data_IF_425566650594
#
_entry.id   IF_425566650594
#
_cell.length_a   1.000
_cell.length_b   1.000
_cell.length_c   1.000
_cell.angle_alpha   90.00
_cell.angle_beta   90.00
_cell.angle_gamma   90.00
#
_symmetry.space_group_name_H-M   'P 1'
#
loop_
_entity.id
_entity.type
_entity.pdbx_description
1 polymer ?
#
# COMPACT_ATOMS: atom_id res chain seq x y z
N UNK A 1 7.28 -2.03 30.03
CA UNK A 1 8.13 -2.34 31.01
C UNK A 1 9.45 -2.33 29.89
N UNK A 2 9.65 -3.19 28.50
CA UNK A 2 10.65 -3.25 27.78
C UNK A 2 11.30 -1.39 26.96
N UNK A 3 9.90 -0.17 26.61
CA UNK A 3 10.39 1.25 26.55
C UNK A 3 10.96 1.80 27.72
N UNK A 4 10.38 1.40 29.06
CA UNK A 4 11.28 1.91 30.12
C UNK A 4 12.47 1.81 30.17
N UNK A 5 12.80 0.50 29.66
CA UNK A 5 14.58 -0.17 29.91
C UNK A 5 15.24 0.27 28.75
N UNK A 6 14.37 0.36 27.53
CA UNK A 6 15.26 0.97 26.22
C UNK A 6 15.40 2.45 26.88
N UNK A 7 14.44 3.45 27.11
CA UNK A 7 14.78 4.40 27.30
C UNK A 7 16.02 5.08 28.31
N UNK A 8 15.54 3.87 29.49
CA UNK A 8 16.93 4.14 30.47
C UNK A 8 18.12 3.86 30.14
N UNK A 9 18.36 3.20 29.26
CA UNK A 9 19.93 2.73 28.52
C UNK A 9 19.92 3.48 27.46
N UNK A 10 19.29 4.45 26.96
CA UNK A 10 19.96 5.92 25.88
C UNK A 10 20.62 6.22 26.49
N UNK A 11 22.30 6.82 26.22
CA UNK A 11 22.82 8.27 26.14
C UNK A 11 21.73 9.13 26.81
N UNK A 12 22.06 10.38 27.89
CA UNK A 12 21.32 11.67 27.59
C UNK A 12 21.37 12.38 26.53
N UNK A 13 20.74 12.91 25.89
CA UNK A 13 20.21 13.98 24.54
C UNK A 13 19.99 12.70 23.62
N UNK A 14 20.19 11.44 23.77
CA UNK A 14 19.57 10.86 22.56
C UNK A 14 18.66 11.15 21.87
N UNK A 15 18.19 11.09 20.60
CA UNK A 15 16.60 11.42 20.19
C UNK A 15 16.31 9.83 19.71
N UNK A 16 14.95 9.43 20.70
CA UNK A 16 14.37 8.43 20.02
C UNK A 16 13.12 8.58 19.51
N UNK A 17 13.12 8.14 18.34
CA UNK A 17 11.63 7.70 17.51
C UNK A 17 11.09 6.37 17.50
N UNK A 18 9.89 6.55 17.83
CA UNK A 18 8.73 5.23 18.10
C UNK A 18 8.00 5.66 16.55
N UNK A 19 7.92 4.69 15.62
CA UNK A 19 7.07 5.24 14.82
C UNK A 19 6.72 3.37 13.79
N UNK A 20 5.23 3.67 13.61
CA UNK A 20 4.61 2.98 12.84
C UNK A 20 4.36 3.10 11.39
N UNK A 21 4.93 2.29 10.18
CA UNK A 21 4.53 2.68 8.87
C UNK A 21 3.39 2.85 8.72
N UNK A 22 2.38 2.40 9.14
CA UNK A 22 0.82 2.10 9.42
C UNK A 22 0.11 1.64 10.18
N UNK A 23 -1.09 1.71 10.44
CA UNK A 23 -2.14 1.45 11.35
C UNK A 23 -2.67 -0.24 11.19
N UNK A 24 -3.76 -0.41 11.91
CA UNK A 24 -3.76 -2.11 12.10
C UNK A 24 -5.62 -1.75 12.54
N UNK A 25 -6.07 -3.28 12.13
CA UNK A 25 -7.30 -3.45 12.41
C UNK A 25 -7.54 -4.86 12.35
N UNK A 26 -8.69 -5.06 12.90
CA UNK A 26 -8.66 -7.05 12.57
C UNK A 26 -9.54 -7.18 11.00
N UNK A 27 -8.82 -8.42 10.61
CA UNK A 27 -9.64 -8.97 9.71
C UNK A 27 -11.01 -9.43 9.63
N UNK A 28 -12.17 -8.76 8.95
CA UNK A 28 -13.25 -9.62 8.62
C UNK A 28 -13.82 -10.28 7.80
N UNK A 29 -12.94 -10.17 6.79
CA UNK A 29 -12.93 -11.11 5.33
C UNK A 29 -11.42 -10.59 4.23
N UNK A 30 -11.31 -11.77 3.97
CA UNK A 30 -10.07 -11.50 2.65
C UNK A 30 -11.04 -11.29 1.50
N UNK A 31 -10.38 -10.15 0.89
CA UNK A 31 -10.70 -10.25 -0.61
C UNK A 31 -9.88 -10.56 -1.94
N UNK A 32 -9.95 -11.38 -2.48
CA UNK A 32 -9.36 -11.90 -3.41
C UNK A 32 -9.73 -11.63 -5.10
N UNK A 33 -8.98 -10.06 -5.52
CA UNK A 33 -9.61 -9.63 -6.57
C UNK A 33 -9.35 -10.48 -7.80
N UNK A 34 -8.35 -11.49 -7.89
CA UNK A 34 -7.78 -11.98 -8.88
C UNK A 34 -8.78 -13.25 -9.33
N UNK A 35 -10.13 -13.71 -8.31
CA UNK A 35 -10.78 -14.33 -8.55
C UNK A 35 -12.20 -13.69 -9.19
N UNK A 36 -12.43 -12.49 -9.25
CA UNK A 36 -13.30 -11.76 -10.01
C UNK A 36 -12.81 -11.54 -11.65
N UNK A 37 -11.23 -11.26 -11.41
CA UNK A 37 -10.77 -11.33 -12.74
C UNK A 37 -10.76 -12.76 -13.75
N UNK A 38 -10.69 -13.94 -13.44
CA UNK A 38 -10.85 -14.74 -13.83
C UNK A 38 -12.24 -15.12 -13.95
N UNK A 39 -12.91 -14.81 -13.62
CA UNK A 39 -14.70 -14.60 -13.50
C UNK A 39 -15.12 -13.68 -15.04
N UNK A 40 -14.14 -12.89 -15.02
CA UNK A 40 -14.43 -11.59 -16.16
C UNK A 40 -13.83 -12.15 -17.23
N UNK A 41 -12.82 -13.45 -17.40
CA UNK A 41 -11.85 -13.58 -18.21
C UNK A 41 -10.72 -13.03 -19.19
N UNK A 42 -10.17 -12.11 -17.85
CA UNK A 42 -9.60 -11.34 -17.97
C UNK A 42 -8.03 -11.50 -17.38
N UNK A 43 -7.81 -12.78 -16.17
CA UNK A 43 -6.52 -13.32 -15.98
C UNK A 43 -7.15 -15.06 -16.38
N UNK A 44 -6.21 -15.29 -16.93
CA UNK A 44 -5.82 -17.03 -17.17
C UNK A 44 -4.51 -17.25 -16.56
N UNK A 45 -4.62 -18.52 -16.29
CA UNK A 45 -3.52 -19.36 -15.55
C UNK A 45 -3.28 -20.86 -16.27
N UNK A 46 -2.20 -20.66 -16.36
CA UNK A 46 -1.87 -22.28 -16.98
C UNK A 46 -1.65 -23.45 -15.94
N UNK A 47 -1.26 -23.46 -14.35
CA UNK A 47 -1.56 -24.24 -13.70
C UNK A 47 -2.66 -24.89 -12.89
N UNK A 48 -3.04 -25.98 -12.44
CA UNK A 48 -4.15 -26.31 -12.07
C UNK A 48 -4.07 -25.41 -10.08
N UNK A 49 -3.21 -25.51 -9.42
CA UNK A 49 -2.16 -25.16 -8.73
C UNK A 49 -1.46 -23.80 -8.48
N UNK A 50 -1.92 -22.85 -9.11
CA UNK A 50 -1.38 -21.73 -9.20
C UNK A 50 -0.43 -21.08 -8.41
N UNK A 51 0.95 -20.47 -7.96
CA UNK A 51 1.56 -19.91 -6.68
C UNK A 51 2.21 -18.49 -6.95
N UNK A 52 2.24 -18.28 -8.20
CA UNK A 52 2.52 -16.97 -8.40
C UNK A 52 2.26 -16.46 -9.88
N UNK A 53 2.85 -14.90 -10.12
CA UNK A 53 3.40 -14.94 -11.39
C UNK A 53 3.71 -16.06 -12.28
N UNK A 54 5.15 -16.80 -12.51
CA UNK A 54 5.32 -17.68 -12.98
C UNK A 54 4.67 -18.83 -13.63
N UNK A 55 2.65 -18.78 -13.23
CA UNK A 55 1.99 -19.66 -13.43
C UNK A 55 0.82 -19.37 -14.29
N UNK A 56 0.93 -17.21 -14.42
CA UNK A 56 0.09 -16.51 -15.50
C UNK A 56 0.28 -17.04 -17.07
N UNK A 57 -0.99 -17.06 -17.52
CA UNK A 57 -0.74 -17.61 -19.02
C UNK A 57 -1.17 -16.41 -19.62
N UNK A 58 -0.01 -16.14 -20.87
CA UNK A 58 0.23 -15.59 -21.77
C UNK A 58 -1.65 -14.50 -22.27
N UNK A 59 -2.37 -15.43 -22.18
CA UNK A 59 -4.07 -14.94 -22.62
C UNK A 59 -4.34 -13.94 -21.57
N UNK A 60 -3.25 -13.90 -20.72
CA UNK A 60 -3.91 -12.97 -18.89
C UNK A 60 -3.64 -11.54 -19.72
N UNK A 61 -4.87 -10.35 -19.26
CA UNK A 61 -4.52 -9.26 -19.72
C UNK A 61 -4.16 -8.36 -18.38
N UNK A 62 -4.83 -8.67 -16.92
CA UNK A 62 -4.36 -7.89 -16.08
C UNK A 62 -4.54 -8.72 -14.75
N UNK A 63 -3.72 -8.80 -13.47
CA UNK A 63 -3.82 -8.95 -12.85
C UNK A 63 -3.67 -8.58 -11.71
N UNK A 64 -3.89 -8.99 -9.96
CA UNK A 64 -3.37 -8.30 -9.00
C UNK A 64 -2.32 -9.04 -8.24
N UNK A 65 -1.30 -8.11 -7.57
CA UNK A 65 -0.72 -8.38 -6.25
C UNK A 65 -0.64 -8.05 -4.93
N UNK A 66 -0.32 -8.60 -4.03
CA UNK A 66 -0.12 -7.78 -2.51
C UNK A 66 0.15 -6.80 -2.46
N UNK A 67 -0.07 -5.52 -1.85
CA UNK A 67 -1.81 -6.02 -1.55
C UNK A 67 -2.65 -4.67 -2.01
N UNK A 68 -3.59 -5.64 -3.01
CA UNK A 68 -4.37 -4.50 -3.41
C UNK A 68 -3.92 -3.82 -5.14
N UNK A 69 -2.87 -4.32 -5.34
CA UNK A 69 -1.56 -3.66 -6.76
C UNK A 69 -1.90 -4.18 -8.06
N UNK A 70 -2.88 -3.45 -8.33
CA UNK A 70 -3.42 -4.19 -10.04
C UNK A 70 -2.18 -3.64 -10.86
N UNK A 71 -1.81 -4.80 -11.86
CA UNK A 71 -0.79 -4.48 -13.20
C UNK A 71 -1.70 -4.97 -14.50
N UNK A 72 -1.80 -4.38 -15.46
CA UNK A 72 -1.94 -4.39 -16.93
C UNK A 72 -0.86 -5.51 -17.31
N UNK A 73 -1.12 -6.73 -17.85
CA UNK A 73 0.09 -7.31 -18.21
C UNK A 73 0.48 -6.60 -20.06
N UNK A 74 1.28 -5.38 -19.36
CA UNK A 74 1.65 -4.56 -20.58
C UNK A 74 2.49 -5.35 -21.72
N UNK A 75 2.49 -5.35 -23.02
CA UNK A 75 3.34 -5.63 -23.94
C UNK A 75 4.96 -4.93 -23.80
N UNK A 76 5.95 -5.70 -23.24
CA UNK A 76 7.52 -4.83 -22.97
C UNK A 76 7.42 -4.58 -21.63
N UNK A 77 6.66 -4.67 -20.88
CA UNK A 77 6.27 -4.53 -19.18
C UNK A 77 7.03 -5.52 -18.62
N UNK A 78 5.57 -6.89 -19.06
CA UNK A 78 5.97 -7.87 -18.57
C UNK A 78 6.54 -9.35 -19.76
N UNK A 79 8.03 -9.60 -19.39
CA UNK A 79 8.09 -11.32 -20.37
C UNK A 79 6.82 -11.92 -21.46
N UNK A 80 5.64 -12.09 -20.92
CA UNK A 80 4.65 -12.57 -21.57
C UNK A 80 3.55 -11.94 -22.36
N UNK A 81 3.44 -10.33 -21.34
CA UNK A 81 2.40 -9.45 -21.77
C UNK A 81 2.29 -9.05 -23.41
N UNK A 82 0.74 -9.15 -23.28
CA UNK A 82 0.36 -8.80 -24.41
C UNK A 82 -0.51 -7.59 -25.06
N UNK A 83 -0.94 -6.75 -23.79
CA UNK A 83 -1.81 -5.94 -23.75
C UNK A 83 -1.30 -4.49 -24.62
N UNK A 84 -1.66 -4.02 -25.51
CA UNK A 84 -1.21 -2.80 -26.29
C UNK A 84 -1.35 -1.43 -25.25
N UNK A 85 -1.17 -0.19 -25.53
CA UNK A 85 -1.83 1.03 -24.81
C UNK A 85 -3.32 1.45 -24.91
N UNK A 86 -3.54 1.37 -25.63
CA UNK A 86 -5.01 1.58 -26.12
C UNK A 86 -6.03 1.01 -25.33
N UNK A 87 -5.89 -0.85 -25.70
CA UNK A 87 -6.17 -1.56 -25.00
C UNK A 87 -6.19 -1.63 -23.07
N UNK A 88 -5.26 -1.17 -22.46
CA UNK A 88 -4.54 -0.90 -21.45
C UNK A 88 -5.66 -0.15 -21.00
N UNK A 89 -5.99 0.88 -21.12
CA UNK A 89 -6.75 2.49 -21.07
C UNK A 89 -8.05 1.85 -20.78
N UNK A 90 -8.90 1.25 -22.01
CA UNK A 90 -10.19 0.69 -21.73
C UNK A 90 -10.27 -0.40 -20.62
N UNK A 91 -9.30 -1.37 -20.28
CA UNK A 91 -9.22 -2.44 -19.70
C UNK A 91 -9.89 -2.22 -18.41
N UNK A 92 -8.30 -0.86 -17.85
CA UNK A 92 -8.61 -0.52 -16.74
C UNK A 92 -9.53 0.39 -16.34
N UNK A 93 -10.47 1.28 -17.13
CA UNK A 93 -11.28 1.88 -16.99
C UNK A 93 -12.48 0.73 -16.65
N UNK A 94 -12.77 -0.37 -17.40
CA UNK A 94 -14.06 -1.60 -17.34
C UNK A 94 -13.24 -2.38 -15.69
N UNK A 95 -12.35 -2.46 -15.61
CA UNK A 95 -12.03 -2.99 -13.83
C UNK A 95 -12.12 -2.38 -13.01
N UNK A 96 -11.52 -0.48 -13.13
CA UNK A 96 -11.95 -0.19 -12.14
C UNK A 96 -13.57 0.16 -12.12
N UNK A 97 -14.72 -0.01 -12.66
CA UNK A 97 -15.98 -0.18 -12.48
C UNK A 97 -16.45 -1.35 -11.93
N UNK A 98 -16.13 -2.43 -12.18
CA UNK A 98 -16.37 -3.71 -12.22
C UNK A 98 -16.16 -3.81 -10.66
N UNK A 99 -14.92 -2.99 -10.01
CA UNK A 99 -14.41 -3.40 -8.38
C UNK A 99 -15.34 -2.50 -7.78
N UNK A 100 -15.11 -1.36 -8.20
CA UNK A 100 -16.51 -0.11 -6.97
C UNK A 100 -17.53 -0.95 -6.88
N UNK A 101 -18.45 -1.22 -7.74
CA UNK A 101 -19.86 -2.46 -7.83
C UNK A 101 -19.57 -3.37 -7.04
N UNK A 102 -18.34 -4.32 -6.56
CA UNK A 102 -18.63 -5.59 -5.96
C UNK A 102 -19.56 -5.40 -4.92
N UNK A 103 -19.93 -5.95 -4.44
CA UNK A 103 -20.32 -6.00 -2.31
C UNK A 103 -20.51 -7.45 -2.38
N UNK A 104 -19.69 -7.64 -1.17
CA UNK A 104 -20.07 -8.77 -0.36
C UNK A 104 -21.35 -8.68 0.22
N UNK A 105 -22.31 -10.21 0.25
CA UNK A 105 -23.20 -10.79 0.54
C UNK A 105 -23.56 -10.90 2.34
N UNK A 106 -21.98 -11.13 2.85
CA UNK A 106 -21.90 -11.46 4.27
C UNK A 106 -20.98 -10.53 4.65
N UNK A 107 -20.86 -9.18 5.04
CA UNK A 107 -19.61 -8.11 5.34
C UNK A 107 -19.46 -8.76 6.72
N UNK A 108 -20.15 -9.22 7.76
CA UNK A 108 -19.87 -9.28 8.84
C UNK A 108 -20.16 -7.97 9.65
N UNK A 109 -18.78 -7.01 10.00
CA UNK A 109 -18.52 -5.99 11.02
C UNK A 109 -17.80 -5.26 10.06
N UNK A 110 -17.71 -5.24 9.05
CA UNK A 110 -16.85 -4.43 7.62
C UNK A 110 -17.71 -3.71 7.05
N UNK A 111 -18.65 -2.87 7.99
CA UNK A 111 -19.51 -1.79 6.78
C UNK A 111 -20.86 -2.56 6.27
N UNK A 112 -20.92 -1.97 5.08
CA UNK A 112 -21.83 -1.40 4.38
C UNK A 112 -21.44 -2.95 3.66
N UNK A 113 -20.59 -3.64 3.55
CA UNK A 113 -20.07 -5.17 2.12
C UNK A 113 -19.75 -4.45 1.12
N UNK A 114 -19.28 -2.78 1.26
CA UNK A 114 -17.92 -2.54 0.35
C UNK A 114 -16.77 -3.06 0.48
N UNK A 115 -16.18 -3.72 -0.56
CA UNK A 115 -15.06 -4.38 -0.12
C UNK A 115 -14.02 -2.92 -0.49
N UNK A 116 -14.73 -2.24 -1.84
CA UNK A 116 -13.84 -1.15 -2.13
C UNK A 116 -14.60 0.18 -2.71
N UNK A 117 -14.16 0.86 -1.25
CA UNK A 117 -14.46 2.49 -1.43
C UNK A 117 -13.70 2.75 -2.54
N UNK A 118 -12.50 2.88 -3.10
CA UNK A 118 -12.12 3.93 -3.89
C UNK A 118 -10.87 2.93 -4.48
N UNK A 119 -10.48 3.21 -5.85
CA UNK A 119 -9.86 3.15 -6.76
C UNK A 119 -8.82 4.20 -6.95
N UNK A 120 -7.31 4.53 -6.95
CA UNK A 120 -6.24 5.05 -7.45
C UNK A 120 -5.67 4.84 -8.35
N UNK A 121 -5.51 5.30 -9.56
CA UNK A 121 -4.86 5.17 -10.97
C UNK A 121 -3.26 5.81 -10.37
N UNK A 122 -2.07 5.44 -10.86
CA UNK A 122 -0.72 5.36 -10.91
C UNK A 122 -0.64 6.90 -10.59
N UNK A 123 -0.95 7.41 -11.52
CA UNK A 123 -0.98 8.72 -12.08
C UNK A 123 -1.58 9.74 -10.73
N UNK A 124 -2.71 9.44 -10.29
CA UNK A 124 -2.31 10.24 -9.07
C UNK A 124 -1.69 9.87 -7.62
N UNK A 125 -0.91 9.13 -7.54
CA UNK A 125 -0.31 8.81 -6.36
C UNK A 125 1.34 8.87 -6.80
N UNK A 126 1.95 8.29 -7.69
CA UNK A 126 3.13 7.98 -7.99
C UNK A 126 3.56 9.43 -9.09
N UNK A 127 4.76 9.93 -8.89
CA UNK A 127 5.94 10.88 -9.32
C UNK A 127 6.92 10.15 -9.50
N UNK A 128 7.74 11.08 -10.16
CA UNK A 128 9.78 10.37 -10.13
C UNK A 128 9.64 9.48 -11.04
N UNK A 129 11.13 9.50 -11.42
CA UNK A 129 11.68 8.52 -11.83
C UNK A 129 11.50 7.07 -12.15
N UNK A 130 10.85 6.46 -10.87
CA UNK A 130 10.45 5.20 -11.05
C UNK A 130 9.13 5.06 -11.28
N UNK A 131 8.43 5.84 -11.92
CA UNK A 131 6.57 5.54 -12.13
C UNK A 131 6.82 4.46 -13.47
N UNK A 132 7.10 4.11 -13.72
CA UNK A 132 7.12 3.04 -15.07
C UNK A 132 6.73 1.77 -14.04
N UNK A 133 7.79 1.58 -13.20
CA UNK A 133 7.27 0.50 -11.91
C UNK A 133 5.93 0.63 -11.54
N UNK A 134 5.64 1.37 -10.92
CA UNK A 134 4.62 1.82 -10.12
C UNK A 134 3.10 0.50 -10.70
N UNK A 135 2.26 -0.12 -10.16
CA UNK A 135 1.11 -0.54 -10.14
C UNK A 135 0.34 0.79 -11.18
N UNK A 136 -0.57 -0.24 -12.38
CA UNK A 136 -1.23 0.73 -12.73
C UNK A 136 -2.77 1.13 -12.16
N UNK A 137 -3.32 0.22 -10.81
CA UNK A 137 -4.43 1.01 -10.09
C UNK A 137 -3.87 0.25 -8.40
N UNK A 138 -4.20 1.13 -7.39
CA UNK A 138 -3.97 0.99 -5.94
C UNK A 138 -5.47 0.80 -5.37
N UNK A 139 -5.78 -0.63 -5.19
CA UNK A 139 -7.46 -0.39 -4.39
C UNK A 139 -7.22 0.01 -2.79
N UNK A 140 -8.07 1.12 -2.50
CA UNK A 140 -8.37 1.73 -1.56
C UNK A 140 -9.03 0.68 -0.74
N UNK A 141 -8.80 -0.36 0.18
CA UNK A 141 -10.04 -0.95 1.16
C UNK A 141 -11.13 -0.58 2.42
N UNK A 142 -11.40 -0.94 2.19
CA UNK A 142 -12.59 -0.47 3.36
C UNK A 142 -12.08 -1.70 4.68
N UNK A 143 -11.79 -0.32 5.74
CA UNK A 143 -10.86 -1.21 6.92
C UNK A 143 -12.25 -2.70 7.33
N UNK A 144 -11.69 -4.31 7.68
CA UNK A 144 -11.73 -5.19 7.46
C UNK A 144 -11.78 -5.97 6.34
N UNK A 145 -11.90 -5.10 5.56
CA UNK A 145 -11.50 -6.18 3.87
C UNK A 145 -9.75 -6.37 3.85
N UNK A 146 -9.24 -7.44 4.01
CA UNK A 146 -7.57 -7.96 3.70
C UNK A 146 -7.46 -8.11 2.15
N UNK A 147 -6.98 -7.55 1.39
CA UNK A 147 -7.00 -7.07 -0.28
C UNK A 147 -5.57 -8.56 -0.27
N UNK A 148 -6.22 -9.77 -0.79
CA UNK A 148 -4.64 -10.40 -1.69
C UNK A 148 -4.97 -11.09 -3.12
N UNK A 149 -3.78 -10.79 -3.52
CA UNK A 149 -3.66 -11.11 -4.68
C UNK A 149 -3.10 -12.36 -5.07
N UNK A 150 -3.65 -13.26 -4.35
CA UNK A 150 -3.36 -15.11 -4.24
C UNK A 150 -3.86 -15.49 -5.83
N UNK A 151 -3.33 -16.34 -6.50
CA UNK A 151 -3.35 -16.65 -7.38
C UNK A 151 -4.63 -17.63 -7.53
N UNK A 152 -4.31 -18.78 -6.27
CA UNK A 152 -4.76 -20.47 -6.13
C UNK A 152 -6.32 -20.02 -5.60
N UNK A 153 -7.20 -18.79 -5.43
CA UNK A 153 -8.42 -18.80 -4.44
C UNK A 153 -9.34 -18.98 -5.69
N UNK A 154 -9.94 -19.48 -5.20
CA UNK A 154 -11.48 -19.81 -6.25
C UNK A 154 -12.98 -19.51 -5.58
N UNK A 155 -12.84 -18.20 -4.15
CA UNK A 155 -14.12 -17.83 -3.86
C UNK A 155 -13.39 -16.32 -3.55
N UNK A 156 -13.90 -15.15 -4.17
CA UNK A 156 -13.87 -14.08 -3.83
C UNK A 156 -13.58 -13.01 -2.80
N UNK A 157 -14.19 -14.03 -1.54
CA UNK A 157 -13.95 -13.15 -0.22
C UNK A 157 -14.03 -14.66 0.15
N UNK A 158 -12.88 -14.63 1.37
CA UNK A 158 -12.88 -15.71 2.07
C UNK A 158 -12.25 -15.32 3.43
N UNK A 159 -11.53 -16.65 4.39
CA UNK A 159 -11.02 -16.16 5.45
C UNK A 159 -9.41 -17.36 5.54
N UNK A 160 -8.49 -17.26 6.57
CA UNK A 160 -6.73 -18.33 6.72
C UNK A 160 -6.89 -17.66 8.24
N UNK A 161 -5.70 -18.22 8.39
CA UNK A 161 -5.60 -17.89 10.10
C UNK A 161 -5.48 -16.66 10.70
N UNK A 162 -4.95 -15.64 9.51
CA UNK A 162 -4.55 -14.30 9.57
C UNK A 162 -5.92 -13.25 10.32
N UNK A 163 -5.60 -12.64 11.72
CA UNK A 163 -6.83 -11.92 12.14
C UNK A 163 -6.45 -10.71 12.17
N UNK A 164 -5.88 -10.22 11.51
CA UNK A 164 -5.55 -8.44 11.37
C UNK A 164 -4.73 -7.92 10.11
N UNK A 165 -4.88 -6.61 9.81
CA UNK A 165 -4.68 -6.34 8.41
C UNK A 165 -4.30 -4.99 9.00
N UNK A 166 -3.75 -4.33 7.95
CA UNK A 166 -3.18 -2.91 7.28
C UNK A 166 -4.01 -1.80 7.29
N UNK A 167 -4.12 -0.31 8.38
CA UNK A 167 -5.07 0.48 7.72
C UNK A 167 -4.51 1.56 7.21
N UNK A 168 -4.19 2.39 6.40
CA UNK A 168 -4.01 3.98 6.21
C UNK A 168 -4.03 5.01 7.09
N UNK A 169 -5.20 4.71 7.97
CA UNK A 169 -5.26 5.48 9.23
C UNK A 169 -4.46 5.41 10.84
N UNK A 170 -4.04 6.22 11.41
CA UNK A 170 -3.66 5.69 12.97
C UNK A 170 -2.64 4.79 12.87
N UNK A 171 -1.68 5.51 12.05
CA UNK A 171 0.23 5.31 12.26
C UNK A 171 0.44 5.75 13.43
N UNK A 172 1.42 5.13 14.42
CA UNK A 172 1.73 5.49 15.24
C UNK A 172 2.95 6.12 14.51
N UNK A 173 3.42 7.60 15.61
CA UNK A 173 4.61 8.74 15.29
C UNK A 173 4.64 9.38 16.74
N UNK A 174 5.95 8.86 17.55
CA UNK A 174 6.10 9.60 18.52
C UNK A 174 7.99 9.75 18.67
N UNK A 175 8.45 11.21 19.27
CA UNK A 175 9.68 11.31 19.16
C UNK A 175 10.15 11.97 20.82
N UNK A 176 10.93 11.67 21.37
CA UNK A 176 11.34 11.98 23.02
C UNK A 176 11.79 13.65 22.90
N UNK A 177 11.31 14.39 21.83
CA UNK A 177 11.44 16.38 21.88
C UNK A 177 9.94 16.54 22.19
N UNK A 178 10.02 18.16 22.59
CA UNK A 178 8.84 18.70 23.32
C UNK A 178 8.12 18.87 22.07
N UNK A 179 7.05 19.33 21.90
CA UNK A 179 6.72 20.52 20.37
C UNK A 179 7.36 20.37 19.33
N UNK A 180 7.00 18.64 19.15
CA UNK A 180 7.34 18.51 17.61
C UNK A 180 5.70 18.11 16.91
N UNK A 181 6.04 19.20 16.05
CA UNK A 181 4.62 19.20 15.25
C UNK A 181 4.14 17.82 14.17
N UNK A 182 2.99 17.53 14.99
CA UNK A 182 2.15 16.46 14.18
C UNK A 182 0.83 17.09 13.36
N UNK A 183 0.52 17.65 13.71
CA UNK A 183 -0.50 18.27 12.21
C UNK A 183 0.23 17.84 10.81
N UNK A 184 -0.84 17.32 10.40
CA UNK A 184 -0.37 17.23 8.52
C UNK A 184 0.68 16.34 8.67
N UNK A 185 1.02 15.34 9.99
CA UNK A 185 2.34 14.47 9.39
C UNK A 185 1.87 13.32 8.43
N UNK A 186 2.93 13.01 7.77
CA UNK A 186 3.36 11.80 6.65
C UNK A 186 4.27 10.89 7.09
N UNK A 187 4.24 10.28 7.03
CA UNK A 187 5.53 9.09 7.13
C UNK A 187 6.66 9.12 6.82
N UNK A 188 6.40 10.15 4.98
CA UNK A 188 7.13 10.40 4.44
C UNK A 188 8.24 11.63 4.97
N UNK A 189 7.36 12.21 5.84
CA UNK A 189 8.28 12.68 6.78
C UNK A 189 9.37 12.52 7.98
N UNK A 190 9.19 11.25 8.01
CA UNK A 190 10.16 10.55 9.09
C UNK A 190 11.66 10.36 8.39
N UNK A 191 11.63 10.68 7.30
CA UNK A 191 13.02 10.20 6.71
C UNK A 191 13.82 11.88 6.78
N UNK A 192 13.39 12.66 6.25
CA UNK A 192 14.41 14.49 6.51
C UNK A 192 14.13 14.48 7.50
N UNK A 193 13.28 14.03 8.72
CA UNK A 193 13.52 14.92 10.28
C UNK A 193 14.76 14.18 10.93
N UNK A 194 14.78 12.67 10.45
CA UNK A 194 16.07 12.01 11.44
C UNK A 194 17.13 12.77 10.03
N UNK A 195 16.89 12.62 9.48
CA UNK A 195 18.44 13.50 8.62
C UNK A 195 18.61 14.79 9.39
N UNK A 196 17.41 15.88 9.64
CA UNK A 196 18.15 17.38 9.86
C UNK A 196 17.99 16.96 11.60
N UNK A 197 18.15 15.78 12.37
CA UNK A 197 18.04 15.48 13.59
C UNK A 197 19.65 15.25 13.81
N UNK A 198 20.39 14.33 12.84
CA UNK A 198 21.81 13.98 12.32
C UNK A 198 22.55 15.73 12.11
N UNK A 199 22.14 16.58 11.86
CA UNK A 199 22.80 17.70 11.22
C UNK A 199 22.95 17.49 10.16
N UNK A 200 22.03 16.51 9.15
CA UNK A 200 22.51 16.15 7.77
C UNK A 200 21.25 17.13 6.80
N UNK A 201 21.84 17.99 6.25
CA UNK A 201 20.78 18.61 5.21
C UNK A 201 19.98 17.26 4.39
N UNK A 202 18.31 17.05 4.71
CA UNK A 202 17.98 16.69 3.58
C UNK A 202 18.07 16.85 2.34
N UNK A 203 18.07 15.85 1.48
CA UNK A 203 18.32 15.97 -0.27
C UNK A 203 17.22 16.55 -0.70
N UNK A 204 17.21 17.35 -1.34
CA UNK A 204 16.28 18.13 -2.06
C UNK A 204 15.07 17.35 -2.80
N UNK A 205 15.39 16.16 -3.23
CA UNK A 205 14.47 15.42 -4.04
C UNK A 205 13.51 14.45 -2.74
N UNK A 206 13.69 14.73 -1.32
CA UNK A 206 12.74 14.15 -0.46
C UNK A 206 11.57 14.78 -0.87
N UNK A 207 10.44 14.16 -0.59
CA UNK A 207 9.00 14.44 -0.97
C UNK A 207 8.74 15.24 0.48
N UNK A 208 8.81 14.38 1.56
CA UNK A 208 8.80 14.68 3.04
C UNK A 208 9.55 16.07 3.21
N UNK A 209 9.06 16.26 4.65
CA UNK A 209 8.78 17.94 4.95
C UNK A 209 9.94 17.64 6.47
N UNK A 210 10.62 18.46 7.13
CA UNK A 210 11.50 18.03 8.47
C UNK A 210 10.03 18.68 9.18
N UNK A 211 10.11 17.75 10.31
CA UNK A 211 9.32 18.26 11.57
C UNK A 211 10.07 18.34 13.11
N UNK A 212 10.62 19.45 12.93
CA UNK A 212 11.02 19.91 14.22
C UNK A 212 11.14 21.22 14.60
N UNK A 213 10.40 21.11 16.44
CA UNK A 213 10.26 22.69 16.58
C UNK A 213 11.32 23.61 16.06
N UNK A 214 11.04 25.03 15.90
CA UNK A 214 11.17 26.41 15.56
C UNK A 214 12.54 26.16 16.76
N UNK A 215 12.83 26.46 17.37
CA UNK A 215 13.83 26.58 18.57
C UNK A 215 15.24 25.41 17.86
N UNK A 216 14.68 24.34 17.04
CA UNK A 216 16.09 23.27 17.19
C UNK A 216 16.56 22.99 15.90
N UNK A 217 16.04 23.54 14.55
CA UNK A 217 16.68 23.66 13.31
C UNK A 217 18.21 24.46 14.11
N UNK A 218 19.51 23.21 13.70
CA UNK A 218 20.33 23.74 13.10
C UNK A 218 20.68 25.02 12.59
N UNK A 219 21.31 26.10 13.19
CA UNK A 219 21.81 26.60 12.13
C UNK A 219 22.95 26.27 11.18
N UNK A 220 22.33 26.88 10.10
CA UNK A 220 22.86 26.45 8.96
C UNK A 220 24.34 27.30 8.79
N UNK A 221 25.52 25.76 8.18
CA UNK A 221 26.48 26.60 8.28
C UNK A 221 27.00 27.70 7.51
N UNK A 222 27.64 29.05 8.43
CA UNK A 222 28.24 30.27 7.73
C UNK A 222 28.99 29.82 6.55
#
# INVERSE_FOLDING_TARGET
DVLGALVSALPAGTVLFIVADHGHTLIHREFYPNVWLREQGLLALKAEKPKGLADVDPATKIFTLDPGRIYVHRQGRFPLGAVGSTEADDLLGHVCEGLLALRDDRPGRAGDGRPVPRIFARDEIYRGPCVESAPDLVLDFADGYDPKGAFGRTELFGRSALTGMHTYADALFFMNRRDVPTDGLDIIDVGPTVLAVMGIDPPADMDGRVRLPREQTPAAPV
#
